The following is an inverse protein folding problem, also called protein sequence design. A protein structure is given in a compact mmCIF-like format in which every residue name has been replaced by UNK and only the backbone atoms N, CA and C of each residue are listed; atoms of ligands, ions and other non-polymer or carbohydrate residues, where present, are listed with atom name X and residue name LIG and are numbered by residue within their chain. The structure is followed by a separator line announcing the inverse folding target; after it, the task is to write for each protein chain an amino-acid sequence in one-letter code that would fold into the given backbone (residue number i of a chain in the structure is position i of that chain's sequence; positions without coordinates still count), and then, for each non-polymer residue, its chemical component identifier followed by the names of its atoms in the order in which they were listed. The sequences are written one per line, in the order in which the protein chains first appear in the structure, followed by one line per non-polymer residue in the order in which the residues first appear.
data_IF_262723706733
#
_entry.id   IF_262723706733
#
_cell.length_a   1.000
_cell.length_b   1.000
_cell.length_c   1.000
_cell.angle_alpha   90.00
_cell.angle_beta   90.00
_cell.angle_gamma   90.00
#
_symmetry.space_group_name_H-M   'P 1'
#
loop_
_entity.id
_entity.type
_entity.pdbx_description
1 polymer ?
#
# COMPACT_ATOMS: atom_id res chain seq x y z
N UNK A 1 9.26 10.35 -11.05
CA UNK A 1 8.81 9.92 -9.91
C UNK A 1 9.71 8.69 -9.74
N UNK A 2 10.12 8.77 -8.27
CA UNK A 2 11.28 7.80 -7.28
C UNK A 2 10.51 7.23 -6.41
N UNK A 3 10.54 6.00 -6.78
CA UNK A 3 9.73 5.03 -5.80
C UNK A 3 10.10 4.60 -4.96
N UNK A 4 10.13 4.10 -3.61
CA UNK A 4 10.27 3.32 -2.39
C UNK A 4 11.86 2.68 -2.70
N UNK A 5 11.98 1.95 -3.38
CA UNK A 5 13.18 1.12 -4.01
C UNK A 5 14.41 1.84 -4.44
N UNK A 6 13.88 3.05 -5.29
CA UNK A 6 15.07 4.14 -5.50
C UNK A 6 15.56 4.81 -4.59
N UNK A 7 14.08 5.07 -3.87
CA UNK A 7 15.13 6.27 -2.35
C UNK A 7 15.86 5.51 -1.38
N UNK A 8 15.42 4.20 -1.31
CA UNK A 8 16.45 3.08 -0.47
C UNK A 8 17.65 3.12 -0.95
N UNK A 9 17.08 2.81 -2.15
CA UNK A 9 18.55 2.78 -2.75
C UNK A 9 19.84 4.01 -2.75
N UNK A 10 19.26 5.08 -3.23
CA UNK A 10 19.82 6.91 -3.52
C UNK A 10 20.59 6.35 -1.44
N UNK A 11 19.64 6.26 -0.40
CA UNK A 11 19.75 6.59 0.96
C UNK A 11 20.83 5.06 1.09
N UNK A 12 21.21 4.44 0.06
CA UNK A 12 22.51 3.86 0.73
C UNK A 12 22.13 2.07 1.05
N UNK A 13 20.69 1.78 0.61
CA UNK A 13 20.44 0.59 1.43
C UNK A 13 20.65 -0.61 0.56
N UNK A 14 20.40 -1.72 0.90
CA UNK A 14 20.64 -2.94 0.07
C UNK A 14 19.08 -2.98 -0.17
N UNK A 15 18.40 -3.06 -1.58
CA UNK A 15 17.01 -3.73 -1.42
C UNK A 15 17.27 -5.10 -2.21
N UNK A 16 16.38 -6.40 -1.77
CA UNK A 16 16.51 -7.37 -2.12
C UNK A 16 16.31 -7.77 -3.87
N UNK A 17 17.07 -8.60 -4.48
CA UNK A 17 17.29 -8.04 -5.90
C UNK A 17 15.93 -9.17 -6.56
N UNK A 18 16.00 -10.40 -5.82
CA UNK A 18 14.96 -11.10 -6.32
C UNK A 18 13.58 -11.23 -5.80
N UNK A 19 13.66 -10.65 -4.37
CA UNK A 19 12.08 -10.00 -4.38
C UNK A 19 11.42 -9.20 -5.55
N UNK A 20 12.35 -8.02 -5.89
CA UNK A 20 12.47 -7.02 -6.59
C UNK A 20 11.61 -6.98 -7.94
N UNK A 21 12.44 -8.29 -8.32
CA UNK A 21 12.39 -8.93 -9.76
C UNK A 21 10.97 -9.85 -9.86
N UNK A 22 10.83 -10.37 -8.80
CA UNK A 22 9.44 -11.13 -8.41
C UNK A 22 8.42 -9.86 -8.47
N UNK A 23 8.67 -9.20 -7.64
CA UNK A 23 7.45 -8.00 -7.44
C UNK A 23 7.36 -7.46 -9.55
N UNK A 24 8.67 -7.33 -9.71
CA UNK A 24 8.28 -6.48 -11.68
C UNK A 24 7.88 -7.28 -12.58
N UNK A 25 8.04 -9.06 -12.46
CA UNK A 25 7.32 -9.77 -13.32
C UNK A 25 5.84 -10.03 -13.02
N UNK A 26 5.36 -10.21 -11.75
CA UNK A 26 4.05 -10.35 -11.15
C UNK A 26 3.00 -8.69 -11.54
N UNK A 27 4.03 -7.45 -11.58
CA UNK A 27 3.16 -6.59 -11.79
C UNK A 27 2.84 -6.75 -13.85
N UNK A 28 4.12 -7.03 -14.19
CA UNK A 28 3.98 -6.90 -15.69
C UNK A 28 3.13 -7.98 -16.15
N UNK A 29 2.57 -9.48 -15.65
CA UNK A 29 1.33 -10.54 -15.68
C UNK A 29 0.41 -10.04 -15.22
N UNK A 30 -0.08 -9.07 -13.98
CA UNK A 30 -1.29 -8.41 -13.90
C UNK A 30 -1.94 -7.34 -14.40
N UNK A 31 -0.60 -6.81 -15.32
CA UNK A 31 -0.76 -5.59 -16.22
C UNK A 31 -1.35 -6.31 -17.57
N UNK A 32 -1.10 -7.24 -18.42
CA UNK A 32 -1.29 -7.92 -19.01
C UNK A 32 -2.95 -8.65 -18.86
N UNK A 33 -3.06 -9.13 -17.27
CA UNK A 33 -4.47 -9.47 -17.44
C UNK A 33 -5.36 -8.82 -17.34
N UNK A 34 -5.13 -7.70 -16.34
CA UNK A 34 -6.00 -6.14 -16.33
C UNK A 34 -6.28 -5.75 -17.58
N UNK A 35 -5.33 -5.49 -18.55
CA UNK A 35 -5.55 -4.76 -20.23
C UNK A 35 -4.85 -5.16 -20.82
N UNK A 36 -5.92 -6.22 -21.49
CA UNK A 36 -5.71 -7.32 -22.30
C UNK A 36 -5.62 -6.88 -23.78
N UNK A 37 -6.23 -5.47 -23.67
CA UNK A 37 -6.16 -4.62 -25.00
C UNK A 37 -4.88 -3.13 -24.91
N UNK A 38 -3.71 -2.95 -23.66
CA UNK A 38 -3.75 -2.01 -23.17
C UNK A 38 -4.00 -0.88 -22.32
N UNK A 39 -3.25 -0.67 -21.53
CA UNK A 39 -3.94 0.33 -20.61
C UNK A 39 -4.28 1.20 -21.13
N UNK A 40 -5.59 2.02 -20.73
CA UNK A 40 -6.35 3.18 -21.39
C UNK A 40 -5.56 4.56 -20.87
N UNK A 41 -4.90 5.01 -22.32
CA UNK A 41 -4.26 6.43 -21.86
C UNK A 41 -4.79 7.73 -21.06
N UNK A 42 -6.14 7.62 -20.74
CA UNK A 42 -7.05 8.21 -19.43
C UNK A 42 -8.01 7.73 -18.98
N UNK A 43 -7.95 7.37 -17.81
CA UNK A 43 -9.07 7.08 -16.73
C UNK A 43 -9.64 8.03 -15.56
N UNK A 44 -10.82 8.49 -15.84
CA UNK A 44 -11.43 9.72 -14.79
C UNK A 44 -11.99 8.63 -13.67
N UNK A 45 -12.15 7.37 -13.87
CA UNK A 45 -12.43 6.10 -12.61
C UNK A 45 -10.97 5.16 -12.46
N UNK A 46 -11.04 5.15 -11.03
CA UNK A 46 -10.29 3.97 -10.64
C UNK A 46 -10.08 2.99 -11.70
N UNK A 47 -8.58 3.00 -11.95
CA UNK A 47 -8.50 1.66 -12.69
C UNK A 47 -8.09 0.18 -11.96
N UNK A 48 -8.52 -1.14 -12.04
CA UNK A 48 -8.39 -2.49 -11.39
C UNK A 48 -7.13 -2.23 -10.22
N UNK A 49 -7.16 -2.75 -9.50
CA UNK A 49 -5.99 -3.07 -8.81
C UNK A 49 -5.49 -4.76 -9.30
N UNK A 50 -4.01 -4.51 -9.05
CA UNK A 50 -3.72 -5.81 -9.08
C UNK A 50 -3.81 -6.91 -8.20
N UNK A 51 -3.76 -8.08 -7.99
CA UNK A 51 -3.86 -8.74 -7.17
C UNK A 51 -2.26 -8.96 -6.25
N UNK A 52 -2.47 -8.86 -5.07
CA UNK A 52 -0.49 -8.94 -4.37
C UNK A 52 -0.28 -10.27 -4.36
N UNK A 53 0.53 -10.44 -4.65
CA UNK A 53 1.54 -12.18 -4.71
C UNK A 53 1.68 -12.61 -3.18
N UNK A 54 1.71 -13.64 -2.55
CA UNK A 54 1.69 -14.09 -1.90
C UNK A 54 3.27 -15.12 -1.52
N UNK A 55 3.93 -15.15 -1.17
CA UNK A 55 5.27 -15.51 -1.29
C UNK A 55 4.87 -16.87 -0.42
N UNK A 56 5.78 -18.06 -1.05
CA UNK A 56 5.75 -19.20 -0.34
C UNK A 56 6.43 -19.29 0.74
N UNK A 57 6.24 -20.31 1.64
CA UNK A 57 6.86 -20.30 2.81
C UNK A 57 8.13 -20.19 3.04
N UNK A 58 8.91 -21.09 2.22
CA UNK A 58 10.31 -21.28 1.62
C UNK A 58 10.81 -19.89 1.67
N UNK A 59 10.27 -19.23 0.44
CA UNK A 59 10.50 -17.87 0.22
C UNK A 59 10.94 -17.00 0.90
N UNK A 60 9.68 -16.78 2.09
CA UNK A 60 9.83 -15.72 2.95
C UNK A 60 10.85 -16.33 4.09
N UNK A 61 10.75 -17.35 4.54
CA UNK A 61 12.01 -18.00 5.26
C UNK A 61 13.67 -17.39 4.71
N UNK A 62 13.92 -17.15 3.15
CA UNK A 62 14.87 -17.03 2.80
C UNK A 62 14.86 -15.12 2.82
N UNK A 63 14.13 -14.92 2.66
CA UNK A 63 13.74 -13.11 2.96
C UNK A 63 14.25 -12.73 3.86
N UNK A 64 13.74 -13.68 5.02
CA UNK A 64 13.29 -13.19 6.58
C UNK A 64 14.89 -13.18 7.12
N UNK A 65 15.95 -14.47 6.89
CA UNK A 65 17.27 -14.72 6.38
C UNK A 65 18.02 -13.79 5.70
N UNK A 66 17.87 -13.32 4.72
CA UNK A 66 18.35 -12.53 3.92
C UNK A 66 18.54 -10.43 4.22
N UNK A 67 17.40 -9.96 5.11
CA UNK A 67 17.12 -9.01 5.18
C UNK A 67 16.56 -8.66 6.78
N UNK A 68 17.04 -7.41 7.24
CA UNK A 68 17.14 -6.85 8.33
C UNK A 68 15.32 -6.48 9.17
N UNK A 69 14.68 -5.93 7.86
CA UNK A 69 13.38 -5.50 8.41
C UNK A 69 12.37 -5.57 6.49
N UNK A 70 11.39 -5.92 7.20
CA UNK A 70 10.06 -5.51 6.16
C UNK A 70 9.44 -4.44 5.82
N UNK A 71 9.76 -3.86 4.60
CA UNK A 71 8.64 -2.63 4.64
C UNK A 71 7.62 -2.92 3.46
N UNK A 72 5.91 -2.90 3.94
CA UNK A 72 5.17 -3.22 3.09
C UNK A 72 4.53 -2.21 2.67
N UNK A 73 4.19 -1.49 1.25
CA UNK A 73 3.49 -0.70 0.75
C UNK A 73 2.23 -1.41 0.29
N UNK A 74 1.22 -0.34 1.05
CA UNK A 74 -0.11 -0.51 0.38
C UNK A 74 -0.73 0.51 -0.40
N UNK A 75 -0.75 0.97 -1.41
CA UNK A 75 -1.41 1.87 -2.25
C UNK A 75 -3.05 1.66 -2.34
N UNK A 76 -3.61 2.98 -3.02
CA UNK A 76 -4.95 2.83 -3.44
C UNK A 76 -4.46 4.49 -4.08
N UNK A 77 -5.43 4.11 -5.26
CA UNK A 77 -5.42 5.48 -6.05
C UNK A 77 -7.27 5.50 -6.40
N UNK A 78 -7.05 7.05 -6.08
CA UNK A 78 -8.02 7.39 -6.05
C UNK A 78 -8.53 7.94 -7.86
N UNK A 79 -9.74 7.63 -7.86
CA UNK A 79 -10.47 8.30 -9.58
C UNK A 79 -10.86 9.63 -9.24
N UNK A 80 -10.89 10.27 -10.10
CA UNK A 80 -11.45 11.67 -10.39
C UNK A 80 -12.65 11.84 -11.16
N UNK A 81 -13.84 12.13 -10.74
CA UNK A 81 -15.43 11.79 -10.75
C UNK A 81 -15.76 10.81 -10.50
N UNK A 82 -15.73 10.40 -9.92
CA UNK A 82 -16.50 8.71 -9.30
C UNK A 82 -15.80 8.57 -7.61
N UNK A 83 -16.59 8.34 -6.98
CA UNK A 83 -16.86 7.94 -5.44
C UNK A 83 -15.75 6.40 -5.17
N UNK A 84 -15.46 6.95 -4.41
CA UNK A 84 -14.98 5.16 -3.77
C UNK A 84 -15.86 4.91 -3.27
N UNK A 85 -15.40 3.04 -3.59
CA UNK A 85 -16.70 2.39 -2.74
C UNK A 85 -15.68 1.44 -1.44
N UNK A 86 -16.65 0.97 -0.81
CA UNK A 86 -16.65 0.11 0.30
C UNK A 86 -14.96 -1.04 -0.13
N UNK A 87 -15.22 -1.39 -0.99
CA UNK A 87 -13.81 -2.36 -1.66
C UNK A 87 -12.82 -1.60 -1.47
N UNK A 88 -12.89 -0.26 -1.70
CA UNK A 88 -11.41 0.55 -1.68
C UNK A 88 -11.16 1.06 -0.20
N UNK A 89 -12.02 0.71 0.74
CA UNK A 89 -11.52 0.81 2.40
C UNK A 89 -10.75 -0.19 2.64
N UNK A 90 -11.64 -1.27 2.46
CA UNK A 90 -11.23 -2.65 2.87
C UNK A 90 -9.81 -3.02 2.20
N UNK A 91 -9.14 -3.74 3.10
CA UNK A 91 -7.86 -4.60 2.83
C UNK A 91 -8.76 -5.83 1.59
N UNK A 92 -7.88 -6.16 0.56
CA UNK A 92 -8.36 -7.56 -0.19
C UNK A 92 -8.05 -8.47 0.64
N UNK A 93 -8.24 -9.58 0.82
CA UNK A 93 -8.05 -10.76 1.17
C UNK A 93 -6.67 -11.54 0.86
N UNK A 94 -5.85 -10.85 -0.13
CA UNK A 94 -4.35 -11.42 -0.51
C UNK A 94 -3.68 -10.01 0.36
N UNK A 95 -3.79 -8.59 0.37
CA UNK A 95 -3.06 -7.75 1.05
C UNK A 95 -3.51 -8.34 2.79
N UNK A 96 -3.85 -8.60 2.93
CA UNK A 96 -4.11 -8.96 4.39
C UNK A 96 -3.99 -10.39 5.27
N UNK A 97 -3.86 -11.39 3.98
CA UNK A 97 -2.94 -12.54 4.12
C UNK A 97 -1.23 -12.17 4.35
N UNK A 98 -0.79 -11.26 3.05
CA UNK A 98 0.33 -11.04 3.06
C UNK A 98 0.99 -9.98 4.44
N UNK A 99 0.59 -9.37 5.06
CA UNK A 99 0.99 -8.60 6.56
C UNK A 99 0.84 -9.50 7.18
N UNK A 100 -0.25 -10.50 7.18
CA UNK A 100 -0.16 -11.67 8.37
C UNK A 100 0.77 -12.67 8.26
N UNK A 101 1.59 -13.12 6.90
CA UNK A 101 2.57 -13.65 6.80
C UNK A 101 3.56 -13.33 6.80
N UNK A 102 4.03 -11.70 6.53
CA UNK A 102 5.61 -11.09 6.47
C UNK A 102 5.54 -10.83 8.08
N UNK A 103 4.59 -10.17 8.91
CA UNK A 103 4.39 -10.36 10.19
C UNK A 103 4.88 -11.33 11.11
N UNK A 104 4.05 -12.91 10.95
CA UNK A 104 4.35 -13.80 11.49
C UNK A 104 5.87 -13.79 11.37
N UNK A 105 6.26 -14.06 9.98
CA UNK A 105 7.50 -14.31 9.76
C UNK A 105 8.89 -13.45 10.34
N UNK A 106 8.50 -12.55 10.25
CA UNK A 106 9.62 -11.69 10.93
C UNK A 106 9.88 -11.36 12.44
N UNK A 107 8.75 -11.47 13.20
CA UNK A 107 8.73 -11.74 14.36
C UNK A 107 9.20 -12.65 14.81
N UNK A 108 9.00 -13.87 14.42
CA UNK A 108 9.75 -14.81 14.90
C UNK A 108 11.20 -15.32 14.71
N UNK A 109 11.54 -14.17 13.80
CA UNK A 109 12.84 -13.97 13.30
C UNK A 109 13.55 -12.67 14.88
N UNK A 110 13.05 -12.01 15.50
CA UNK A 110 13.11 -11.22 15.94
C UNK A 110 13.28 -9.48 15.20
N UNK A 111 12.77 -10.00 14.21
CA UNK A 111 12.46 -8.68 13.16
C UNK A 111 11.47 -7.54 13.17
N UNK A 112 11.52 -6.60 12.54
CA UNK A 112 10.64 -5.75 12.14
C UNK A 112 9.93 -5.79 11.09
N UNK A 113 8.05 -5.61 11.15
CA UNK A 113 7.75 -4.90 10.21
C UNK A 113 6.91 -3.52 10.37
N UNK A 114 7.20 -3.19 9.01
CA UNK A 114 6.92 -1.30 8.44
C UNK A 114 6.06 -1.61 7.07
N UNK A 115 4.37 -0.97 7.54
CA UNK A 115 3.91 -0.68 6.86
C UNK A 115 3.80 0.84 6.17
N UNK A 116 3.59 0.41 4.92
CA UNK A 116 3.52 2.48 4.40
C UNK A 116 2.14 2.03 3.68
N UNK A 117 1.18 3.43 4.03
CA UNK A 117 0.43 3.76 3.32
C UNK A 117 0.78 4.77 2.40
N UNK A 118 0.55 4.23 0.92
CA UNK A 118 0.84 5.26 -0.27
C UNK A 118 -0.96 5.43 -0.80
N UNK A 119 -1.84 6.09 -0.02
CA UNK A 119 -3.42 5.72 -0.37
C UNK A 119 -3.75 7.52 -0.75
N UNK A 120 -4.98 7.33 -0.84
CA UNK A 120 -5.54 9.05 -1.57
C UNK A 120 -6.63 9.28 -0.37
N UNK A 121 -6.66 8.57 0.51
CA UNK A 121 -7.88 8.47 1.57
C UNK A 121 -7.97 7.35 2.47
N UNK A 122 -8.67 7.67 3.70
CA UNK A 122 -8.52 6.58 4.70
C UNK A 122 -8.97 4.72 4.00
N UNK A 123 -8.21 3.94 4.98
CA UNK A 123 -8.42 2.65 4.75
C UNK A 123 -8.56 1.67 6.30
N UNK A 124 -9.07 0.67 5.97
CA UNK A 124 -9.04 -0.04 7.31
C UNK A 124 -7.83 -0.30 7.89
N UNK A 125 -8.18 -0.18 9.09
CA UNK A 125 -6.72 -0.67 10.03
C UNK A 125 -6.77 -1.06 10.72
N UNK A 126 -7.68 -1.43 11.49
CA UNK A 126 -8.12 -1.72 12.79
C UNK A 126 -7.59 -3.44 12.92
N UNK A 127 -7.98 -4.16 11.69
CA UNK A 127 -7.37 -5.96 11.56
C UNK A 127 -6.40 -6.06 11.42
N UNK A 128 -5.39 -5.19 11.04
CA UNK A 128 -4.01 -5.31 10.63
C UNK A 128 -3.11 -4.47 11.24
N UNK A 129 -3.26 -3.19 11.88
CA UNK A 129 -2.03 -2.10 12.07
C UNK A 129 -1.42 -2.87 13.82
N UNK A 130 -2.19 -3.83 14.39
CA UNK A 130 -1.14 -4.42 15.17
C UNK A 130 -0.12 -5.21 14.96
N UNK A 131 0.08 -6.06 13.82
CA UNK A 131 0.40 -6.99 13.50
C UNK A 131 2.02 -5.99 12.57
N UNK A 132 2.28 -4.63 12.76
CA UNK A 132 3.38 -4.22 12.15
C UNK A 132 4.04 -3.11 13.64
N UNK A 133 4.77 -2.88 13.18
CA UNK A 133 6.08 -2.49 14.40
C UNK A 133 5.76 -0.84 14.32
N UNK A 134 5.49 -0.16 12.87
CA UNK A 134 5.14 1.09 12.59
C UNK A 134 4.43 1.00 11.20
N UNK A 135 3.50 2.18 11.20
CA UNK A 135 2.92 2.31 10.37
C UNK A 135 3.05 3.95 9.52
N UNK A 136 3.42 4.11 8.50
CA UNK A 136 3.45 5.19 7.85
C UNK A 136 2.57 5.67 7.08
N UNK A 137 1.80 6.72 7.24
CA UNK A 137 0.89 7.40 6.31
C UNK A 137 1.21 8.37 5.46
N UNK A 138 1.81 7.73 4.77
CA UNK A 138 2.63 8.38 3.49
C UNK A 138 1.44 9.68 2.36
N UNK A 139 0.29 9.22 2.39
CA UNK A 139 -0.68 9.79 1.52
C UNK A 139 -0.17 9.87 -0.20
N UNK A 140 0.02 10.69 -0.70
CA UNK A 140 0.28 11.02 -2.00
C UNK A 140 0.93 12.08 -2.07
N UNK A 141 2.55 12.25 -1.92
CA UNK A 141 3.62 12.99 -1.39
C UNK A 141 4.13 13.51 -2.35
N UNK A 142 3.71 13.29 -4.08
CA UNK A 142 4.22 13.22 -5.36
C UNK A 142 5.52 12.78 -5.84
N UNK A 143 5.94 13.47 -6.45
CA UNK A 143 7.37 12.73 -7.71
C UNK A 143 8.53 12.08 -6.57
N UNK A 144 8.77 12.80 -5.20
CA UNK A 144 10.02 12.40 -4.51
C UNK A 144 9.71 11.78 -3.42
N UNK A 145 8.08 10.91 -3.91
CA UNK A 145 7.90 10.04 -2.58
C UNK A 145 8.79 9.22 -1.70
N UNK A 146 9.91 8.55 -2.81
CA UNK A 146 10.18 7.33 -2.37
C UNK A 146 11.42 8.07 -1.28
N UNK A 147 12.46 9.34 -1.79
CA UNK A 147 13.24 9.85 -1.31
C UNK A 147 12.31 10.67 0.11
N UNK A 148 11.58 10.97 0.10
CA UNK A 148 11.08 11.77 1.34
C UNK A 148 10.65 10.55 2.72
N UNK A 149 9.89 9.33 1.83
CA UNK A 149 9.80 8.56 2.99
C UNK A 149 10.66 7.65 3.62
N UNK A 150 11.55 7.56 2.52
CA UNK A 150 13.26 6.42 2.93
C UNK A 150 13.96 7.67 4.03
N UNK A 151 13.69 9.20 3.68
CA UNK A 151 14.27 9.76 4.86
C UNK A 151 13.29 9.50 6.28
N UNK A 152 12.06 9.51 6.43
CA UNK A 152 11.79 9.25 7.34
C UNK A 152 12.10 8.14 7.86
N UNK A 153 11.89 6.86 7.55
CA UNK A 153 12.17 5.47 8.23
C UNK A 153 13.82 5.19 8.26
N UNK A 154 14.75 5.85 8.00
CA UNK A 154 15.93 6.52 8.57
C UNK A 154 16.11 6.78 9.75
N UNK A 155 14.97 7.72 9.33
CA UNK A 155 15.59 8.70 10.80
C UNK A 155 16.28 9.61 10.46
N UNK A 156 16.37 10.25 9.09
CA UNK A 156 17.53 11.38 8.99
C UNK A 156 15.92 12.48 8.86
N UNK A 157 15.01 12.56 9.05
CA UNK A 157 13.99 13.63 8.82
C UNK A 157 12.71 12.87 10.21
N UNK A 158 12.62 13.82 11.12
CA UNK A 158 11.21 13.50 12.44
C UNK A 158 9.79 13.49 11.73
N UNK A 159 9.00 12.45 11.31
CA UNK A 159 7.61 12.84 11.19
C UNK A 159 7.12 13.84 12.21
N UNK A 160 6.44 14.90 11.22
CA UNK A 160 5.45 15.89 11.87
C UNK A 160 4.31 15.97 11.62
N UNK A 161 3.88 15.30 10.68
CA UNK A 161 2.65 15.55 10.05
C UNK A 161 2.12 14.91 11.13
N UNK A 162 0.53 15.61 11.24
CA UNK A 162 -0.78 15.01 11.85
C UNK A 162 -1.37 14.49 10.91
N UNK A 163 -2.48 13.32 11.25
CA UNK A 163 -3.49 12.77 10.72
C UNK A 163 -4.84 14.05 10.23
N UNK A 164 -5.24 14.32 9.24
CA UNK A 164 -6.07 15.27 9.25
C UNK A 164 -7.26 14.88 9.00
N UNK A 165 -7.59 13.63 9.43
CA UNK A 165 -8.95 12.60 10.11
C UNK A 165 -8.59 11.82 10.90
N UNK A 166 -9.73 11.39 11.01
CA UNK A 166 -10.03 9.64 12.04
C UNK A 166 -9.88 8.46 10.83
N UNK A 167 -9.20 7.69 11.61
CA UNK A 167 -9.60 6.60 10.90
C UNK A 167 -10.49 5.67 10.89
N UNK A 168 -11.51 5.32 10.67
CA UNK A 168 -12.72 4.61 10.85
C UNK A 168 -12.18 3.25 10.88
N UNK A 169 -13.12 2.35 12.14
CA UNK A 169 -12.53 1.11 12.59
C UNK A 169 -13.70 0.79 11.26
N UNK A 170 -15.04 1.09 11.17
CA UNK A 170 -15.55 0.08 10.34
C UNK A 170 -15.77 1.39 8.83
N UNK A 171 -16.33 0.96 7.62
CA UNK A 171 -16.64 1.96 7.08
C UNK A 171 -17.75 3.06 6.98
N UNK A 172 -18.91 2.41 8.13
CA UNK A 172 -19.91 2.65 8.38
C UNK A 172 -19.79 3.61 10.05
N UNK A 173 -18.29 3.78 10.17
CA UNK A 173 -18.71 4.72 11.96
C UNK A 173 -18.44 6.19 11.17
N UNK A 174 -18.13 6.46 10.19
CA UNK A 174 -18.08 7.83 9.90
C UNK A 174 -19.85 8.42 9.92
N UNK A 175 -19.94 9.69 10.63
CA UNK A 175 -21.19 10.12 10.95
C UNK A 175 -22.07 10.71 9.24
N UNK A 176 -21.23 10.76 8.66
CA UNK A 176 -21.84 11.45 6.72
C UNK A 176 -21.99 10.07 6.43
N UNK A 177 -21.77 8.59 6.44
CA UNK A 177 -22.17 7.58 5.55
C UNK A 177 -23.91 7.40 5.79
N UNK A 178 -24.45 7.72 6.71
CA UNK A 178 -26.26 7.24 6.86
C UNK A 178 -26.59 8.47 6.18
N UNK A 179 -25.85 9.80 5.56
CA UNK A 179 -26.82 10.80 4.83
C UNK A 179 -25.56 11.24 3.03
N UNK A 180 -24.71 10.00 2.66
CA UNK A 180 -24.14 9.80 1.62
C UNK A 180 -24.73 8.94 0.71
N UNK A 181 -25.19 9.55 -0.73
CA UNK A 181 -25.76 8.65 -1.44
C UNK A 181 -24.79 8.23 -2.20
N UNK A 182 -24.91 6.53 -2.03
CA UNK A 182 -23.90 5.70 -2.65
C UNK A 182 -24.42 5.47 -3.96
N UNK A 183 -25.72 6.07 -4.87
CA UNK A 183 -26.18 5.55 -5.75
C UNK A 183 -26.54 7.18 -6.89
N UNK A 184 -25.70 7.58 -6.31
CA UNK A 184 -26.06 9.54 -6.69
C UNK A 184 -25.18 9.16 -8.08
N UNK A 185 -25.86 9.10 -9.51
CA UNK A 185 -25.74 9.42 -10.51
C UNK A 185 -25.50 11.06 -10.85
N UNK A 186 -24.60 11.31 -11.07
CA UNK A 186 -24.24 12.56 -11.80
C UNK A 186 -24.95 12.75 -12.78
N UNK A 187 -26.13 13.38 -13.27
CA UNK A 187 -26.84 13.83 -14.59
C UNK A 187 -26.06 15.11 -14.79
N UNK A 188 -25.39 15.03 -15.68
CA UNK A 188 -24.91 16.56 -16.03
C UNK A 188 -25.94 17.16 -16.44
N UNK A 189 -26.95 18.41 -16.32
CA UNK A 189 -27.75 18.85 -17.15
C UNK A 189 -27.20 19.55 -18.28
#
# INVERSE_FOLDING_TARGET
TVSMVEGLRNAGYIVDKELLNRYKKHMADEQKRLFPHGKPPFAFTPLPRAEEFLPTAEELAAQVKANDIAVLTLGRVSGEGCDRRVEDFLLKENELALIKQVSAAYHAAGKKLVVVLNICSPVETASWKGLADAVVCAFQPGQEVGNCITDILTGKVNPSGKLPMTFAVKYGDAPSDANFPFDYEFKMP
#
